data_IF_072292628079
#
_entry.id   IF_072292628079
#
_cell.length_a   1.000
_cell.length_b   1.000
_cell.length_c   1.000
_cell.angle_alpha   90.00
_cell.angle_beta   90.00
_cell.angle_gamma   90.00
#
_symmetry.space_group_name_H-M   'P 1'
#
loop_
_entity.id
_entity.type
_entity.pdbx_description
1 polymer ?
#
# COMPACT_ATOMS: atom_id res chain seq x y z
N UNK A 1 21.10 -0.29 -18.08
CA UNK A 1 21.45 0.37 -16.92
C UNK A 1 20.47 0.28 -15.88
N UNK A 2 19.70 -0.71 -15.22
CA UNK A 2 18.71 -1.04 -14.66
C UNK A 2 18.61 0.18 -13.15
N UNK A 3 17.58 0.87 -13.97
CA UNK A 3 17.40 2.36 -12.65
C UNK A 3 17.16 1.29 -11.25
N UNK A 4 18.13 1.76 -10.53
CA UNK A 4 17.43 1.67 -8.93
C UNK A 4 16.31 2.02 -8.64
N UNK A 5 15.34 1.85 -8.99
CA UNK A 5 14.22 2.21 -7.96
C UNK A 5 14.80 2.35 -6.39
N UNK A 6 15.56 2.70 -6.05
CA UNK A 6 15.49 3.63 -4.76
C UNK A 6 14.35 4.19 -4.22
N UNK A 7 13.08 3.15 -3.76
CA UNK A 7 11.56 4.13 -3.18
C UNK A 7 12.77 4.73 -2.21
N UNK A 8 12.81 6.07 -2.07
CA UNK A 8 13.45 6.69 -1.29
C UNK A 8 13.37 6.70 0.17
N UNK A 9 13.24 5.51 1.38
CA UNK A 9 12.57 4.91 2.34
C UNK A 9 12.81 6.03 3.36
N UNK A 10 11.39 6.77 3.07
CA UNK A 10 11.03 7.80 3.98
C UNK A 10 10.54 7.04 5.12
N UNK A 11 10.61 7.55 6.43
CA UNK A 11 9.32 7.47 7.37
C UNK A 11 7.92 7.16 6.64
N UNK A 12 7.55 8.23 6.23
CA UNK A 12 5.92 8.76 5.65
C UNK A 12 5.55 7.73 3.88
N UNK A 13 6.98 7.20 3.99
CA UNK A 13 6.51 6.30 2.84
C UNK A 13 6.72 4.90 3.65
N UNK A 14 6.64 4.58 4.46
CA UNK A 14 7.01 3.12 5.57
C UNK A 14 5.63 2.92 5.80
N UNK A 15 5.22 4.41 6.41
CA UNK A 15 3.81 4.27 7.36
C UNK A 15 3.08 4.35 6.01
N UNK A 16 2.87 4.65 4.47
CA UNK A 16 1.71 4.21 3.55
C UNK A 16 1.81 2.99 3.46
N UNK A 17 3.34 2.60 3.46
CA UNK A 17 3.43 1.24 2.69
C UNK A 17 2.65 0.01 4.24
N UNK A 18 2.68 0.56 5.27
CA UNK A 18 2.10 -0.36 6.25
C UNK A 18 0.36 -0.42 6.48
N UNK A 19 -0.28 0.61 5.93
CA UNK A 19 -1.63 1.27 5.86
C UNK A 19 -2.40 0.19 4.67
N UNK A 20 -1.54 0.28 3.58
CA UNK A 20 -1.52 -0.59 2.34
C UNK A 20 -1.87 -1.52 2.97
N UNK A 21 -0.67 -2.56 3.50
CA UNK A 21 -0.63 -4.01 4.07
C UNK A 21 -1.76 -4.51 4.65
N UNK A 22 -2.10 -3.76 5.68
CA UNK A 22 -2.96 -3.86 6.82
C UNK A 22 -4.34 -3.68 5.93
N UNK A 23 -4.78 -3.16 5.07
CA UNK A 23 -5.83 -2.97 4.21
C UNK A 23 -6.02 -3.93 2.76
N UNK A 24 -4.66 -4.66 2.60
CA UNK A 24 -4.48 -5.66 1.72
C UNK A 24 -4.87 -7.19 2.65
N UNK A 25 -4.52 -7.17 3.76
CA UNK A 25 -4.57 -8.25 5.01
C UNK A 25 -5.70 -8.44 5.32
N UNK A 26 -6.91 -7.03 5.59
CA UNK A 26 -7.92 -7.56 6.33
C UNK A 26 -9.11 -7.46 4.73
N UNK A 27 -9.03 -7.52 3.90
CA UNK A 27 -9.45 -8.00 2.95
C UNK A 27 -9.02 -9.24 2.17
N UNK A 28 -8.34 -10.18 2.53
CA UNK A 28 -7.81 -11.29 1.86
C UNK A 28 -8.50 -12.38 2.00
N UNK A 29 -9.26 -13.18 1.23
CA UNK A 29 -10.07 -14.28 1.28
C UNK A 29 -9.46 -15.53 1.69
N UNK A 30 -8.12 -15.92 1.61
CA UNK A 30 -7.62 -16.76 1.80
C UNK A 30 -6.70 -17.47 3.06
N UNK A 31 -6.16 -16.42 3.44
CA UNK A 31 -4.44 -16.60 4.01
C UNK A 31 -5.47 -16.70 5.82
N UNK A 32 -6.58 -16.17 6.39
CA UNK A 32 -6.69 -16.62 7.71
C UNK A 32 -8.43 -16.81 8.54
N UNK A 33 -8.80 -17.21 9.71
CA UNK A 33 -10.20 -16.88 9.94
C UNK A 33 -10.14 -15.05 9.68
N UNK A 34 -11.63 -14.66 9.55
CA UNK A 34 -12.02 -13.51 9.68
C UNK A 34 -11.47 -12.82 10.72
N UNK A 35 -11.09 -12.81 11.64
CA UNK A 35 -10.98 -12.46 13.49
C UNK A 35 -9.33 -12.23 13.19
N UNK A 36 -8.71 -12.99 13.27
CA UNK A 36 -6.60 -13.63 12.64
C UNK A 36 -6.89 -12.17 11.35
N UNK A 37 -7.41 -12.32 10.76
CA UNK A 37 -7.18 -11.44 9.63
C UNK A 37 -7.11 -9.71 9.88
N UNK A 38 -8.81 -9.28 10.88
CA UNK A 38 -8.46 -8.38 11.22
C UNK A 38 -7.57 -8.06 12.42
N UNK A 39 -6.94 -8.59 13.59
CA UNK A 39 -6.38 -8.61 14.38
C UNK A 39 -4.73 -8.53 13.83
N UNK A 40 -4.97 -8.81 12.72
CA UNK A 40 -3.13 -8.89 12.40
C UNK A 40 -3.06 -7.65 11.16
N UNK A 41 -4.18 -7.01 10.93
CA UNK A 41 -4.37 -5.68 10.27
C UNK A 41 -4.29 -4.92 11.22
N UNK A 42 -5.39 -5.09 12.71
CA UNK A 42 -5.29 -3.83 13.41
C UNK A 42 -3.68 -3.85 14.04
N UNK A 43 -2.72 -4.78 13.98
CA UNK A 43 -1.35 -4.40 14.19
C UNK A 43 -0.51 -4.08 13.39
N UNK A 44 -0.54 -4.41 12.47
CA UNK A 44 0.12 -3.66 11.22
C UNK A 44 -0.39 -1.70 10.96
N UNK A 45 -1.82 -1.39 11.34
CA UNK A 45 -2.02 0.12 11.77
C UNK A 45 -1.14 0.23 13.22
N UNK A 46 -1.20 -0.32 14.07
CA UNK A 46 -0.49 -0.09 15.31
C UNK A 46 1.47 0.35 14.92
N UNK A 47 1.66 -0.50 14.50
CA UNK A 47 3.07 -0.25 13.76
C UNK A 47 2.93 0.89 12.97
N UNK A 48 2.18 1.30 11.74
CA UNK A 48 2.09 2.36 11.29
C UNK A 48 1.94 3.83 12.21
N UNK A 49 0.98 3.74 13.22
CA UNK A 49 0.89 4.60 14.08
C UNK A 49 2.52 4.97 15.01
N UNK A 50 2.83 4.42 15.63
CA UNK A 50 4.29 4.17 16.26
C UNK A 50 5.23 5.01 15.17
N UNK A 51 5.48 4.27 13.71
CA UNK A 51 6.17 5.02 13.16
C UNK A 51 6.11 6.33 12.90
N UNK A 52 4.71 6.80 12.79
CA UNK A 52 4.20 8.25 12.36
C UNK A 52 5.03 8.76 13.85
N UNK A 53 4.83 8.06 14.76
CA UNK A 53 5.01 8.61 16.09
C UNK A 53 6.69 9.06 16.34
N UNK A 54 6.74 7.79 16.83
CA UNK A 54 8.62 8.04 16.54
C UNK A 54 9.65 8.98 15.38
N UNK A 55 9.23 8.62 14.52
CA UNK A 55 9.80 9.05 13.46
C UNK A 55 9.43 10.92 13.49
N UNK A 56 8.51 11.14 14.19
CA UNK A 56 7.45 12.38 14.20
C UNK A 56 7.38 13.29 12.56
N UNK A 57 6.80 11.80 11.90
CA UNK A 57 6.58 12.12 10.22
C UNK A 57 5.83 13.28 10.54
N UNK A 58 5.99 14.25 9.01
CA UNK A 58 5.33 15.74 8.84
C UNK A 58 4.25 15.15 8.31
N UNK A 59 2.95 15.73 8.98
CA UNK A 59 2.02 14.82 8.21
C UNK A 59 1.78 15.71 6.71
N UNK A 60 1.97 16.92 6.46
CA UNK A 60 1.92 17.64 5.22
C UNK A 60 2.33 16.58 4.25
N UNK A 61 3.52 15.95 4.86
CA UNK A 61 4.44 14.94 3.83
C UNK A 61 4.19 13.89 3.65
N UNK A 62 3.49 13.33 4.74
CA UNK A 62 2.35 12.37 4.44
C UNK A 62 1.46 12.24 3.74
N UNK A 63 0.60 12.87 3.95
CA UNK A 63 -0.70 13.12 3.31
C UNK A 63 -0.64 13.29 2.29
N UNK A 64 0.89 14.14 1.04
CA UNK A 64 1.40 14.21 0.18
C UNK A 64 1.98 12.75 -0.65
N UNK A 65 2.18 11.88 0.20
CA UNK A 65 3.14 10.45 -0.08
C UNK A 65 2.00 9.43 0.24
N UNK A 66 0.33 9.63 0.61
CA UNK A 66 -0.51 9.19 0.75
C UNK A 66 -1.22 9.15 -0.75
N UNK A 67 -1.80 10.42 -1.25
CA UNK A 67 -1.64 11.01 -2.56
C UNK A 67 -1.17 10.56 -4.03
N UNK A 68 0.24 10.48 -3.52
CA UNK A 68 0.85 10.00 -4.88
C UNK A 68 0.89 8.46 -5.32
N UNK A 69 0.78 7.79 -3.26
CA UNK A 69 0.77 6.10 -4.11
C UNK A 69 -0.63 5.85 -3.94
N UNK A 70 -1.80 6.53 -4.23
CA UNK A 70 -2.47 6.18 -4.30
C UNK A 70 -2.95 6.66 -6.12
N UNK A 71 -2.14 7.43 -6.50
CA UNK A 71 -2.18 8.02 -8.07
C UNK A 71 -1.13 6.84 -8.92
N UNK A 72 -0.52 6.19 -7.94
CA UNK A 72 0.61 5.27 -8.45
C UNK A 72 -0.10 3.51 -8.81
N UNK A 73 -1.30 3.59 -7.42
CA UNK A 73 -1.68 2.35 -7.58
C UNK A 73 -3.16 1.98 -8.78
N UNK A 74 -3.36 3.72 -8.73
CA UNK A 74 -4.80 3.75 -10.02
C UNK A 74 -4.20 3.68 -10.84
N UNK A 75 -2.43 4.12 -11.15
CA UNK A 75 -2.11 3.90 -13.05
C UNK A 75 -1.92 3.13 -12.90
N UNK A 76 -1.16 1.68 -12.04
CA UNK A 76 -1.08 0.65 -11.94
C UNK A 76 -2.17 -0.52 -12.35
N UNK A 77 -3.19 -0.16 -11.54
CA UNK A 77 -4.54 -0.68 -11.73
C UNK A 77 -4.95 -0.56 -13.38
N UNK A 78 -5.34 0.60 -13.83
CA UNK A 78 -5.75 0.78 -15.08
C UNK A 78 -4.66 0.21 -16.19
N UNK A 79 -3.38 0.26 -15.96
CA UNK A 79 -2.57 -0.50 -16.70
C UNK A 79 -2.56 -2.42 -17.02
N UNK A 80 -2.93 -2.51 -15.84
CA UNK A 80 -3.32 -4.17 -15.42
C UNK A 80 -5.02 -4.03 -16.30
N UNK A 81 -5.60 -3.52 -15.79
CA UNK A 81 -7.09 -3.59 -16.17
C UNK A 81 -6.89 -3.50 -18.00
N UNK A 82 -6.40 -2.82 -18.75
CA UNK A 82 -6.28 -2.08 -20.13
C UNK A 82 -5.28 -2.84 -20.76
N UNK A 83 -4.07 -3.55 -19.93
CA UNK A 83 -3.12 -4.42 -20.85
C UNK A 83 -3.95 -5.51 -21.77
N UNK A 84 -2.90 -5.43 -22.84
CA UNK A 84 -3.57 -6.13 -23.89
C UNK A 84 -3.89 -7.89 -23.70
N UNK A 85 -2.97 -8.06 -22.62
CA UNK A 85 -3.02 -9.56 -22.01
C UNK A 85 -4.55 -9.80 -21.55
N UNK A 86 -5.27 -8.58 -21.13
CA UNK A 86 -6.65 -8.82 -20.12
C UNK A 86 -7.42 -8.26 -20.88
N UNK A 87 -7.83 -8.12 -22.04
CA UNK A 87 -8.74 -7.45 -23.01
C UNK A 87 -9.18 -8.61 -23.07
N UNK A 88 -10.64 -9.28 -23.34
CA UNK A 88 -11.13 -9.79 -23.62
C UNK A 88 -11.01 -10.46 -25.31
N UNK A 89 -10.42 -11.28 -25.21
CA UNK A 89 -10.69 -12.01 -26.51
C UNK A 89 -12.23 -12.26 -27.11
N UNK A 90 -12.67 -11.66 -27.53
CA UNK A 90 -14.02 -11.85 -28.68
C UNK A 90 -13.17 -12.41 -30.07
N UNK A 91 -13.57 -13.85 -30.14
CA UNK A 91 -13.10 -14.63 -31.19
C UNK A 91 -12.58 -14.07 -32.35
#
# INVERSE_FOLDING_TARGET
MAENRTIANSPAQAVVFLETLAAIVEKSPVAYSTDYAADLAAHIRGMADAVTTEARVNRVELDTTRQYAALDWHNEAVAILFAAEHRPTFL
#
